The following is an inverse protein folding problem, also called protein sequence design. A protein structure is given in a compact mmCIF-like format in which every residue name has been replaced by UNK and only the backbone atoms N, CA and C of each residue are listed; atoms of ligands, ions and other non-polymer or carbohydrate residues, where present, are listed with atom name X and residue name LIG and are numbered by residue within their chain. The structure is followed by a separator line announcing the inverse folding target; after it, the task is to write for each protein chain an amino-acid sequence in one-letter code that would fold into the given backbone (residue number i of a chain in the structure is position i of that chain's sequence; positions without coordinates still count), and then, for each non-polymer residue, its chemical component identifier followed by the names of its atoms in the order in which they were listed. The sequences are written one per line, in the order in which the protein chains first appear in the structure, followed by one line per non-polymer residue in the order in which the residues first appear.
data_IF_574345372351
#
_entry.id   IF_574345372351
#
_cell.length_a   1.000
_cell.length_b   1.000
_cell.length_c   1.000
_cell.angle_alpha   90.00
_cell.angle_beta   90.00
_cell.angle_gamma   90.00
#
_symmetry.space_group_name_H-M   'P 1'
#
loop_
_entity.id
_entity.type
_entity.pdbx_description
1 polymer ?
#
# COMPACT_ATOMS: atom_id res chain seq x y z
N UNK A 1 -6.06 27.66 -14.95
CA UNK A 1 -5.72 27.72 -16.54
C UNK A 1 -7.05 28.81 -17.07
N UNK A 2 -7.24 29.39 -17.74
CA UNK A 2 -8.44 29.94 -18.22
C UNK A 2 -9.26 29.18 -18.78
N UNK A 3 -10.38 29.54 -19.40
CA UNK A 3 -11.36 28.76 -20.64
C UNK A 3 -10.07 28.72 -21.94
N UNK A 4 -10.02 30.07 -22.01
CA UNK A 4 -9.24 29.99 -23.36
C UNK A 4 -7.65 29.23 -23.28
N UNK A 5 -7.21 29.40 -22.39
CA UNK A 5 -5.64 28.72 -22.22
C UNK A 5 -5.97 27.29 -22.05
N UNK A 6 -6.82 27.02 -21.54
CA UNK A 6 -7.67 25.28 -21.73
C UNK A 6 -7.41 24.51 -23.00
N UNK A 7 -8.63 25.69 -23.65
CA UNK A 7 -8.84 25.29 -25.48
C UNK A 7 -7.45 25.33 -26.34
N UNK A 8 -6.57 26.04 -26.02
CA UNK A 8 -5.22 26.22 -26.81
C UNK A 8 -4.87 24.77 -26.55
N UNK A 9 -4.61 25.00 -25.10
CA UNK A 9 -3.83 23.61 -24.36
C UNK A 9 -4.44 21.85 -25.44
N UNK A 10 -5.41 21.95 -25.26
CA UNK A 10 -6.19 20.89 -26.04
C UNK A 10 -5.94 20.77 -27.26
N UNK A 11 -6.09 21.51 -28.00
CA UNK A 11 -5.99 21.66 -29.39
C UNK A 11 -4.59 21.68 -29.62
N UNK A 12 -3.43 22.03 -28.97
CA UNK A 12 -2.08 22.02 -29.39
C UNK A 12 -1.94 20.13 -28.92
N UNK A 13 -2.27 19.85 -27.89
CA UNK A 13 -2.49 18.28 -27.75
C UNK A 13 -2.97 17.62 -28.35
N UNK A 14 -4.12 17.86 -29.96
CA UNK A 14 -5.37 17.11 -30.70
C UNK A 14 -4.15 17.16 -32.03
N UNK A 15 -3.72 18.24 -32.19
CA UNK A 15 -2.93 18.69 -33.48
C UNK A 15 -0.95 17.40 -33.01
N UNK A 16 -0.80 17.13 -32.45
CA UNK A 16 -0.10 16.45 -31.84
C UNK A 16 -0.28 14.59 -31.83
N UNK A 17 -1.38 14.76 -32.00
CA UNK A 17 -2.01 13.50 -31.41
C UNK A 17 -1.94 12.93 -33.06
N UNK A 18 -2.99 14.09 -33.95
CA UNK A 18 -3.10 13.77 -35.39
C UNK A 18 -1.92 13.54 -36.22
N UNK A 19 -0.70 14.72 -35.69
CA UNK A 19 0.60 14.51 -36.25
C UNK A 19 1.29 13.11 -36.04
N UNK A 20 1.39 12.40 -34.83
CA UNK A 20 1.75 11.43 -34.22
C UNK A 20 1.27 10.03 -35.15
N UNK A 21 0.00 10.19 -35.29
CA UNK A 21 -1.11 9.07 -35.92
C UNK A 21 -0.58 8.94 -37.19
N UNK A 22 -0.75 10.22 -38.25
CA UNK A 22 -0.24 10.14 -39.47
C UNK A 22 1.10 9.78 -39.77
N UNK A 23 1.99 10.46 -39.18
CA UNK A 23 3.62 9.44 -39.32
C UNK A 23 3.37 8.10 -39.00
N UNK A 24 2.73 7.80 -37.86
CA UNK A 24 3.05 6.04 -38.20
C UNK A 24 1.90 5.89 -39.20
N UNK A 25 0.63 6.19 -39.50
CA UNK A 25 0.39 5.71 -40.82
C UNK A 25 0.86 5.80 -41.73
N UNK A 26 1.79 6.41 -42.49
CA UNK A 26 2.80 6.82 -42.97
C UNK A 26 4.15 5.77 -43.29
N UNK A 27 4.89 5.73 -42.03
CA UNK A 27 5.40 4.49 -42.07
C UNK A 27 5.05 3.63 -42.43
N UNK A 28 3.72 3.04 -41.62
CA UNK A 28 3.12 1.96 -42.21
C UNK A 28 2.95 1.85 -43.43
N UNK A 29 2.31 2.63 -44.12
CA UNK A 29 1.91 2.28 -45.69
C UNK A 29 3.11 2.40 -46.74
N UNK A 30 4.37 3.06 -45.78
CA UNK A 30 5.33 2.36 -46.71
C UNK A 30 5.96 0.97 -46.18
N UNK A 31 5.65 0.57 -45.04
CA UNK A 31 6.33 -0.56 -45.23
C UNK A 31 5.30 -1.71 -45.41
N UNK A 32 4.07 -1.43 -45.78
CA UNK A 32 3.27 -2.17 -46.70
C UNK A 32 3.96 -2.27 -48.05
N UNK A 33 4.39 -0.85 -48.45
CA UNK A 33 4.47 -0.99 -50.04
C UNK A 33 5.86 -1.77 -50.18
N UNK A 34 6.97 -1.56 -49.08
CA UNK A 34 7.92 -2.37 -49.20
C UNK A 34 8.12 -3.89 -48.84
N UNK A 35 6.88 -4.40 -48.25
CA UNK A 35 6.49 -5.82 -48.23
C UNK A 35 6.04 -6.22 -49.76
N UNK A 36 5.21 -5.70 -50.48
CA UNK A 36 4.18 -5.15 -51.96
C UNK A 36 5.49 -5.60 -52.71
N UNK A 37 6.42 -4.44 -52.75
CA UNK A 37 7.89 -4.13 -53.54
C UNK A 37 8.78 -5.61 -53.50
N UNK A 38 8.98 -6.20 -52.61
CA UNK A 38 9.85 -6.91 -52.11
C UNK A 38 9.28 -8.57 -52.99
N UNK A 39 7.53 -8.97 -52.42
CA UNK A 39 6.77 -9.92 -53.13
C UNK A 39 6.86 -10.03 -54.94
N UNK A 40 7.43 -8.36 -55.43
CA UNK A 40 7.16 -7.80 -56.75
C UNK A 40 8.60 -8.48 -57.14
N UNK A 41 10.00 -8.29 -56.55
CA UNK A 41 11.17 -7.83 -56.87
C UNK A 41 11.65 -9.58 -56.68
N UNK A 42 11.07 -10.37 -55.98
CA UNK A 42 11.40 -12.18 -55.85
C UNK A 42 10.80 -12.92 -56.67
N UNK A 43 10.87 -12.40 -58.30
CA UNK A 43 9.93 -13.21 -59.21
C UNK A 43 10.69 -13.02 -60.49
N UNK A 44 12.34 -12.15 -60.15
CA UNK A 44 13.09 -11.98 -61.31
C UNK A 44 14.20 -13.00 -61.46
N UNK A 45 13.85 -14.32 -60.68
CA UNK A 45 13.77 -15.45 -61.14
C UNK A 45 12.98 -16.58 -61.30
N UNK A 46 11.99 -16.02 -62.59
CA UNK A 46 11.64 -16.95 -63.37
C UNK A 46 12.45 -16.53 -64.64
N UNK A 47 13.46 -18.01 -64.94
CA UNK A 47 14.46 -17.45 -65.89
C UNK A 47 13.46 -17.26 -67.18
N UNK A 48 13.87 -16.84 -68.00
CA UNK A 48 13.75 -16.57 -69.72
C UNK A 48 13.99 -17.86 -70.38
N UNK A 49 13.48 -18.64 -69.93
CA UNK A 49 13.58 -20.18 -70.38
C UNK A 49 12.65 -21.01 -71.46
N UNK A 50 11.59 -19.84 -71.05
CA UNK A 50 10.29 -20.57 -71.73
C UNK A 50 9.97 -20.45 -73.44
N UNK A 51 11.38 -20.08 -74.31
CA UNK A 51 11.09 -20.05 -75.40
C UNK A 51 12.15 -21.03 -76.31
N UNK A 52 12.67 -21.76 -75.35
CA UNK A 52 13.94 -22.93 -75.87
C UNK A 52 14.41 -24.00 -75.04
N UNK A 53 13.30 -24.92 -75.12
CA UNK A 53 13.59 -26.64 -74.98
C UNK A 53 12.07 -27.30 -75.00
N UNK A 54 11.48 -26.91 -76.40
CA UNK A 54 9.90 -28.45 -76.44
C UNK A 54 10.81 -29.34 -77.42
N UNK A 55 11.91 -29.98 -76.70
CA UNK A 55 12.29 -31.41 -77.26
C UNK A 55 13.00 -32.51 -75.89
N UNK A 56 12.20 -33.24 -75.68
CA UNK A 56 12.32 -34.24 -74.48
C UNK A 56 11.56 -34.92 -73.76
N UNK A 57 10.84 -35.76 -74.94
CA UNK A 57 9.88 -36.84 -74.54
C UNK A 57 10.18 -37.72 -73.48
N UNK A 58 9.97 -37.96 -72.23
CA UNK A 58 9.90 -38.80 -70.74
C UNK A 58 8.87 -38.51 -69.76
N UNK A 59 7.67 -39.34 -70.11
CA UNK A 59 6.68 -39.34 -68.92
C UNK A 59 7.04 -39.80 -67.77
N UNK A 60 7.60 -38.45 -66.58
CA UNK A 60 7.82 -39.15 -65.14
C UNK A 60 6.52 -38.78 -64.71
N UNK A 61 6.13 -39.93 -64.28
CA UNK A 61 4.73 -40.11 -63.53
C UNK A 61 4.62 -39.85 -62.54
N UNK A 62 5.41 -38.94 -61.62
CA UNK A 62 5.43 -38.30 -60.42
C UNK A 62 5.06 -36.89 -60.92
N UNK A 63 4.38 -36.35 -59.84
CA UNK A 63 3.62 -34.96 -60.06
C UNK A 63 5.02 -33.81 -60.20
N UNK A 64 6.02 -34.08 -59.45
CA UNK A 64 7.15 -33.24 -58.96
C UNK A 64 8.35 -32.97 -60.07
N UNK A 65 8.30 -34.33 -60.97
CA UNK A 65 8.60 -34.12 -61.98
C UNK A 65 8.34 -33.70 -63.30
N UNK A 66 7.27 -33.18 -63.65
CA UNK A 66 6.20 -32.50 -64.71
C UNK A 66 6.25 -31.21 -64.82
N UNK A 67 6.77 -30.12 -65.39
CA UNK A 67 7.18 -28.45 -64.92
C UNK A 67 5.70 -28.13 -65.59
N UNK A 68 4.63 -28.63 -66.16
CA UNK A 68 3.26 -28.31 -66.30
C UNK A 68 2.25 -28.56 -65.22
N UNK A 69 2.68 -29.79 -64.73
CA UNK A 69 2.03 -29.83 -63.20
C UNK A 69 2.14 -29.25 -62.51
N UNK A 70 3.77 -28.83 -61.99
CA UNK A 70 4.36 -28.08 -60.87
C UNK A 70 3.58 -26.72 -61.20
N UNK A 71 3.55 -26.10 -62.32
CA UNK A 71 2.96 -24.59 -62.64
C UNK A 71 1.47 -24.54 -62.11
N UNK A 72 1.02 -25.33 -62.75
CA UNK A 72 -0.74 -25.87 -62.38
C UNK A 72 -1.08 -26.07 -60.93
N UNK A 73 -0.09 -26.69 -60.51
CA UNK A 73 -0.59 -26.89 -58.61
C UNK A 73 -0.09 -25.57 -58.17
N UNK A 74 0.95 -24.90 -58.90
CA UNK A 74 1.33 -23.11 -57.60
C UNK A 74 0.39 -22.93 -58.09
N UNK A 75 -0.72 -22.28 -58.93
CA UNK A 75 -1.26 -21.72 -59.30
C UNK A 75 -3.00 -21.99 -58.64
N UNK A 76 -2.81 -23.33 -58.49
CA UNK A 76 -4.35 -23.68 -57.78
C UNK A 76 -3.70 -23.75 -56.15
N UNK A 77 -3.18 -23.64 -55.49
CA UNK A 77 -2.42 -23.08 -54.16
C UNK A 77 -2.26 -21.93 -54.09
N UNK A 78 -2.09 -21.25 -54.83
CA UNK A 78 -2.01 -19.77 -54.79
C UNK A 78 -3.44 -19.39 -54.69
N UNK A 79 -4.20 -20.12 -55.48
CA UNK A 79 -5.80 -19.89 -55.42
C UNK A 79 -6.77 -19.95 -53.90
N UNK A 80 -6.74 -21.00 -53.62
CA UNK A 80 -6.69 -21.70 -52.66
C UNK A 80 -6.77 -20.83 -51.61
N UNK A 81 -5.18 -20.72 -51.12
CA UNK A 81 -4.33 -20.34 -49.69
C UNK A 81 -3.80 -19.13 -49.95
N UNK A 82 -4.08 -18.00 -50.96
CA UNK A 82 -3.73 -17.19 -51.17
C UNK A 82 -1.28 -17.02 -51.28
N UNK A 83 -0.74 -16.16 -51.28
CA UNK A 83 1.10 -15.77 -50.94
C UNK A 83 0.84 -15.56 -49.71
N UNK A 84 1.38 -17.79 -49.47
CA UNK A 84 1.78 -17.72 -48.11
C UNK A 84 3.04 -17.70 -48.22
N UNK A 85 3.74 -16.89 -46.78
CA UNK A 85 5.40 -16.67 -46.52
C UNK A 85 5.87 -18.38 -46.24
N UNK A 86 6.88 -18.74 -46.52
CA UNK A 86 7.70 -20.27 -46.21
C UNK A 86 7.93 -20.05 -44.51
N UNK A 87 7.07 -20.27 -43.73
CA UNK A 87 7.28 -20.53 -42.56
C UNK A 87 6.20 -22.16 -41.36
N UNK A 88 6.79 -22.67 -40.90
CA UNK A 88 5.96 -23.57 -40.29
C UNK A 88 4.69 -23.40 -39.64
N UNK A 89 3.72 -24.44 -39.97
CA UNK A 89 2.27 -24.02 -39.46
C UNK A 89 1.39 -23.24 -40.18
N UNK A 90 2.45 -23.12 -41.58
CA UNK A 90 1.51 -21.95 -42.47
C UNK A 90 0.20 -22.45 -43.01
N UNK A 91 -0.77 -23.40 -42.99
CA UNK A 91 -1.66 -23.92 -43.06
C UNK A 91 -2.71 -23.49 -41.85
N UNK A 92 -2.31 -23.18 -40.88
CA UNK A 92 -3.31 -22.71 -39.77
C UNK A 92 -3.85 -21.63 -40.12
N UNK A 93 -5.18 -21.20 -39.84
CA UNK A 93 -5.82 -20.10 -40.85
C UNK A 93 -6.17 -19.08 -39.19
N UNK A 94 -5.84 -19.64 -38.22
CA UNK A 94 -5.82 -18.58 -37.18
C UNK A 94 -4.18 -18.57 -36.91
N UNK A 95 -3.78 -17.19 -37.10
CA UNK A 95 -2.58 -16.19 -37.40
C UNK A 95 -2.28 -16.64 -35.51
N UNK A 96 -0.81 -17.13 -35.72
CA UNK A 96 -0.28 -17.27 -33.97
C UNK A 96 -0.07 -15.38 -33.78
N UNK A 97 -0.51 -14.61 -32.25
CA UNK A 97 -0.78 -13.63 -32.46
C UNK A 97 0.77 -12.81 -32.92
N UNK A 98 1.30 -12.03 -33.69
CA UNK A 98 2.50 -11.59 -33.81
C UNK A 98 3.43 -10.94 -32.26
N UNK A 99 3.97 -11.13 -31.64
CA UNK A 99 5.05 -10.31 -30.72
C UNK A 99 4.24 -9.31 -30.38
N UNK A 100 4.22 -7.97 -31.73
CA UNK A 100 3.84 -7.15 -31.85
C UNK A 100 1.91 -7.12 -31.22
N UNK A 101 1.41 -7.92 -32.22
CA UNK A 101 -0.10 -7.67 -31.52
C UNK A 101 -0.17 -7.68 -30.51
N UNK A 102 0.79 -8.54 -29.30
CA UNK A 102 0.66 -8.86 -28.08
C UNK A 102 0.97 -7.72 -27.54
N UNK A 103 2.03 -7.18 -27.71
CA UNK A 103 2.94 -5.79 -27.45
C UNK A 103 1.37 -4.79 -27.25
N UNK A 104 0.87 -4.95 -28.31
CA UNK A 104 0.05 -3.78 -28.58
C UNK A 104 -1.21 -4.04 -27.80
N UNK A 105 -1.63 -5.67 -26.99
CA UNK A 105 -2.76 -5.93 -26.58
C UNK A 105 -2.51 -5.71 -25.10
N UNK A 106 -0.89 -5.84 -24.67
CA UNK A 106 -0.63 -5.97 -23.34
C UNK A 106 -0.58 -4.03 -23.09
N UNK A 107 -0.59 -3.56 -24.05
CA UNK A 107 -0.04 -1.74 -23.94
C UNK A 107 -1.73 -0.98 -24.11
N UNK A 108 -2.60 -1.80 -24.64
CA UNK A 108 -4.00 -1.80 -24.66
C UNK A 108 -4.30 -0.33 -25.95
N UNK A 109 -3.35 -0.83 -26.99
CA UNK A 109 -3.37 -0.31 -27.90
C UNK A 109 -4.31 -0.49 -29.59
N UNK A 110 -5.12 -1.59 -29.27
CA UNK A 110 -6.08 -2.16 -29.50
C UNK A 110 -7.28 -1.60 -29.45
N UNK A 111 -8.03 -0.55 -27.97
CA UNK A 111 -9.13 -0.18 -28.06
C UNK A 111 -9.07 0.82 -29.91
N UNK A 112 -9.95 0.41 -29.57
CA UNK A 112 -10.95 1.47 -30.57
C UNK A 112 -10.49 2.71 -30.22
N UNK A 113 -9.70 4.02 -30.77
CA UNK A 113 -10.04 4.78 -30.20
C UNK A 113 -10.76 5.75 -30.25
N UNK A 114 -11.10 6.16 -29.20
CA UNK A 114 -13.03 6.91 -29.28
C UNK A 114 -12.50 7.79 -30.45
N UNK A 115 -13.49 8.44 -31.33
CA UNK A 115 -13.69 9.28 -32.55
C UNK A 115 -13.54 10.83 -31.91
N UNK A 116 -14.12 11.03 -30.70
CA UNK A 116 -13.86 11.96 -29.80
C UNK A 116 -12.58 12.64 -29.34
N UNK A 117 -11.42 11.57 -29.49
CA UNK A 117 -10.59 11.88 -28.85
C UNK A 117 -9.62 13.21 -29.42
N UNK A 118 -10.31 13.49 -30.91
CA UNK A 118 -9.93 14.36 -31.59
C UNK A 118 -10.83 16.40 -31.30
N UNK A 119 -12.12 15.91 -30.48
CA UNK A 119 -12.33 17.00 -29.86
C UNK A 119 -12.07 17.69 -28.92
N UNK A 120 -12.16 18.87 -28.65
CA UNK A 120 -11.64 19.49 -26.95
C UNK A 120 -12.80 19.19 -25.74
N UNK A 121 -13.66 19.07 -26.32
CA UNK A 121 -14.94 18.55 -25.78
C UNK A 121 -14.63 17.20 -24.64
N UNK A 122 -14.20 16.07 -25.87
CA UNK A 122 -13.76 14.66 -24.79
C UNK A 122 -12.93 15.05 -24.05
N UNK A 123 -12.16 15.95 -23.99
CA UNK A 123 -11.13 15.94 -22.64
C UNK A 123 -11.22 16.81 -21.84
N UNK A 124 -12.20 17.97 -21.92
CA UNK A 124 -12.95 19.22 -20.89
C UNK A 124 -14.19 18.33 -20.14
N UNK A 125 -15.09 17.66 -20.82
CA UNK A 125 -16.10 17.13 -20.38
C UNK A 125 -15.62 15.45 -18.32
N UNK A 126 -14.39 15.41 -18.93
CA UNK A 126 -13.66 14.65 -18.15
C UNK A 126 -13.04 15.32 -17.09
N UNK A 127 -12.95 16.47 -16.51
CA UNK A 127 -12.16 17.20 -15.92
C UNK A 127 -13.45 17.23 -14.96
N UNK A 128 -13.10 16.79 -13.54
CA UNK A 128 -14.25 17.12 -12.42
C UNK A 128 -14.11 18.47 -12.02
N UNK A 129 -15.33 19.30 -12.29
CA UNK A 129 -15.94 20.47 -11.90
C UNK A 129 -16.87 20.28 -10.77
N UNK A 130 -17.22 19.30 -10.47
CA UNK A 130 -17.74 19.23 -9.21
C UNK A 130 -17.49 19.33 -8.26
N UNK A 131 -17.43 19.90 -6.97
CA UNK A 131 -16.93 20.32 -5.82
C UNK A 131 -16.36 18.83 -4.68
N UNK A 132 -17.80 17.87 -4.30
CA UNK A 132 -17.27 17.29 -3.93
C UNK A 132 -16.68 15.82 -4.46
N UNK A 133 -16.37 16.00 -6.16
CA UNK A 133 -15.47 15.48 -6.75
C UNK A 133 -13.97 15.95 -6.81
N UNK A 134 -13.70 17.22 -6.55
CA UNK A 134 -12.48 17.90 -6.15
C UNK A 134 -12.10 17.81 -5.26
N UNK A 135 -12.83 17.95 -3.70
CA UNK A 135 -12.00 17.83 -2.69
C UNK A 135 -12.05 16.07 -2.34
N UNK A 136 -12.41 15.21 -2.48
CA UNK A 136 -11.82 13.54 -2.98
C UNK A 136 -10.65 13.32 -3.49
N UNK A 137 -10.19 13.99 -5.04
CA UNK A 137 -9.44 13.98 -5.36
C UNK A 137 -8.12 14.76 -4.73
N UNK A 138 -8.46 15.73 -3.73
CA UNK A 138 -7.85 16.80 -3.43
C UNK A 138 -7.44 15.65 -2.03
N UNK A 139 -7.72 14.96 -1.26
CA UNK A 139 -8.22 14.47 0.12
C UNK A 139 -7.01 13.16 -0.44
N UNK A 140 -7.30 12.56 -1.85
CA UNK A 140 -6.34 11.11 -2.43
C UNK A 140 -5.11 11.78 -2.96
N UNK A 141 -4.71 12.59 -2.99
CA UNK A 141 -3.48 13.47 -3.74
C UNK A 141 -2.73 14.05 -2.08
N UNK A 142 -3.50 14.80 -1.54
CA UNK A 142 -2.88 14.81 0.07
C UNK A 142 -2.29 13.50 0.76
N UNK A 143 -3.42 12.04 0.64
CA UNK A 143 -3.11 10.90 1.04
C UNK A 143 -2.01 10.59 0.38
N UNK A 144 -1.68 10.30 -1.17
CA UNK A 144 -0.94 9.67 -1.54
C UNK A 144 0.99 10.35 -1.31
N UNK A 145 1.12 12.11 -0.97
CA UNK A 145 1.95 12.76 -1.06
C UNK A 145 2.12 12.33 0.59
N UNK A 146 1.50 12.27 1.51
CA UNK A 146 1.94 11.91 2.83
C UNK A 146 2.76 10.83 2.93
N UNK A 147 2.08 9.56 2.26
CA UNK A 147 3.02 8.04 0.94
C UNK A 147 3.77 8.67 0.96
N UNK A 148 4.10 8.79 -0.04
CA UNK A 148 5.39 9.47 -0.69
C UNK A 148 6.40 10.05 0.44
N UNK A 149 5.86 10.89 0.64
CA UNK A 149 6.94 11.53 1.85
C UNK A 149 7.30 10.95 3.05
N UNK A 150 6.99 9.48 3.61
CA UNK A 150 7.23 8.32 4.00
C UNK A 150 7.91 7.43 3.94
N UNK A 151 7.30 7.09 2.54
CA UNK A 151 8.22 5.70 1.17
C UNK A 151 9.48 6.48 0.81
N UNK A 152 9.99 7.70 0.78
CA UNK A 152 11.36 8.56 0.72
C UNK A 152 12.40 8.31 1.55
N UNK A 153 12.10 8.25 2.62
CA UNK A 153 12.79 7.84 3.47
C UNK A 153 13.01 6.01 4.38
N UNK A 154 11.78 6.01 3.80
CA UNK A 154 11.81 4.38 4.48
C UNK A 154 12.69 3.48 3.53
N UNK A 155 12.61 3.64 2.31
CA UNK A 155 12.74 2.46 1.56
C UNK A 155 13.75 2.85 0.09
N UNK A 156 14.11 4.33 0.26
CA UNK A 156 15.13 5.00 -0.36
C UNK A 156 16.11 5.91 0.12
N UNK A 157 16.29 5.65 1.62
CA UNK A 157 17.04 6.55 2.59
C UNK A 157 17.16 8.11 2.34
N UNK A 158 16.47 8.62 1.62
CA UNK A 158 16.12 10.00 0.78
C UNK A 158 15.41 10.80 1.89
N UNK A 159 16.14 11.07 2.70
CA UNK A 159 15.06 12.41 3.92
C UNK A 159 15.01 14.16 3.16
N UNK A 160 16.27 14.26 2.35
CA UNK A 160 15.89 15.21 1.51
C UNK A 160 14.51 15.47 0.48
N UNK A 161 14.24 14.11 -0.33
CA UNK A 161 13.14 14.18 -1.03
C UNK A 161 12.04 14.03 0.00
N UNK A 162 11.92 13.44 1.36
CA UNK A 162 11.00 13.45 1.76
C UNK A 162 10.77 14.55 2.72
N UNK A 163 11.59 15.38 2.82
CA UNK A 163 11.52 16.74 3.57
C UNK A 163 10.76 17.32 2.48
N UNK A 164 11.28 17.70 1.62
CA UNK A 164 10.74 18.54 0.30
C UNK A 164 9.28 18.49 0.11
N UNK A 165 8.68 17.18 0.05
CA UNK A 165 7.39 16.19 -0.75
C UNK A 165 6.36 16.92 0.10
N UNK A 166 6.59 16.47 1.72
CA UNK A 166 6.10 16.58 2.86
C UNK A 166 5.52 18.39 3.04
N UNK A 167 6.76 19.22 2.84
CA UNK A 167 6.57 20.83 3.31
C UNK A 167 5.48 20.93 1.65
N UNK A 168 6.00 20.81 0.66
CA UNK A 168 4.91 20.84 -0.49
C UNK A 168 3.53 20.63 -0.26
N UNK A 169 2.92 19.13 0.31
CA UNK A 169 2.13 18.28 0.74
C UNK A 169 1.49 19.53 1.81
N UNK A 170 1.96 20.47 2.60
CA UNK A 170 1.99 21.52 4.18
C UNK A 170 1.36 23.05 3.05
N UNK A 171 2.16 23.07 2.26
CA UNK A 171 1.85 24.16 1.41
C UNK A 171 0.50 24.43 0.62
N UNK A 172 -0.04 23.13 -0.17
CA UNK A 172 -1.35 22.90 -0.31
C UNK A 172 -2.67 22.59 0.43
N UNK A 173 -2.00 23.20 2.15
CA UNK A 173 -3.30 23.14 2.94
C UNK A 173 -4.10 22.12 2.59
N UNK A 174 -3.77 20.90 3.55
CA UNK A 174 -4.17 19.91 3.42
C UNK A 174 -5.21 20.07 4.79
N UNK A 175 -6.09 19.03 4.79
CA UNK A 175 -6.81 19.08 6.16
C UNK A 175 -5.94 19.49 7.75
N UNK A 176 -6.35 19.65 8.36
CA UNK A 176 -5.26 19.80 10.02
C UNK A 176 -4.87 18.68 10.44
N UNK A 177 -5.63 17.45 10.57
CA UNK A 177 -4.82 16.40 10.64
C UNK A 177 -3.54 16.00 9.90
N UNK A 178 -3.99 16.17 8.44
CA UNK A 178 -2.90 15.72 7.15
C UNK A 178 -1.50 16.35 7.61
N UNK A 179 -1.91 17.80 8.10
CA UNK A 179 -0.74 18.47 7.78
C UNK A 179 -0.13 18.39 9.09
N UNK A 180 -0.88 18.20 9.83
CA UNK A 180 0.00 17.70 11.75
C UNK A 180 0.96 16.79 11.24
N UNK A 181 0.44 15.58 10.71
CA UNK A 181 0.71 14.20 10.47
C UNK A 181 2.13 14.54 9.53
N UNK A 182 2.22 15.71 8.76
CA UNK A 182 2.89 15.60 7.43
C UNK A 182 4.34 16.57 8.49
N UNK A 183 4.29 17.40 8.88
CA UNK A 183 4.73 18.48 9.52
C UNK A 183 5.75 17.37 11.16
N UNK A 184 4.98 16.80 11.74
CA UNK A 184 5.88 15.75 12.79
C UNK A 184 6.81 15.00 11.98
N UNK A 185 6.25 14.33 10.53
CA UNK A 185 7.11 13.75 9.88
C UNK A 185 8.28 13.83 9.38
N UNK A 186 8.28 15.20 8.81
CA UNK A 186 9.32 16.23 8.58
C UNK A 186 10.41 16.61 10.07
N UNK A 187 10.00 16.86 11.33
CA UNK A 187 10.55 16.92 12.34
C UNK A 187 11.28 15.60 12.78
N UNK A 188 10.70 14.51 12.51
CA UNK A 188 10.89 13.51 13.14
C UNK A 188 12.23 12.88 12.15
N UNK A 189 11.93 13.11 11.00
CA UNK A 189 12.80 12.65 9.81
C UNK A 189 14.36 13.51 10.07
N UNK A 190 14.04 14.71 10.51
CA UNK A 190 15.22 15.98 10.68
C UNK A 190 15.92 16.09 11.66
N UNK A 191 15.77 16.07 12.63
CA UNK A 191 15.70 16.43 14.31
C UNK A 191 17.23 15.70 14.55
N UNK A 192 17.57 14.58 13.83
CA UNK A 192 19.07 14.21 14.81
C UNK A 192 20.09 14.77 13.20
N UNK A 193 19.37 14.68 11.92
CA UNK A 193 19.65 15.31 10.88
C UNK A 193 19.90 16.83 10.06
N UNK A 194 19.16 17.14 10.49
CA UNK A 194 19.01 18.58 9.82
C UNK A 194 17.82 19.39 10.48
N UNK A 195 19.02 19.86 11.27
CA UNK A 195 18.39 20.64 12.67
C UNK A 195 17.51 22.31 12.05
N UNK A 196 17.79 22.75 10.61
CA UNK A 196 17.11 23.58 10.03
C UNK A 196 15.62 23.43 9.73
N UNK A 197 15.47 22.25 9.17
CA UNK A 197 14.35 21.32 8.44
C UNK A 197 13.27 20.93 9.51
N UNK A 198 14.14 20.91 10.89
CA UNK A 198 12.97 20.62 11.84
C UNK A 198 12.83 21.41 12.48
N UNK A 199 13.41 22.23 13.19
CA UNK A 199 13.31 23.60 13.74
C UNK A 199 11.75 24.51 13.27
N UNK A 200 11.84 24.40 11.84
CA UNK A 200 11.01 25.43 10.48
C UNK A 200 9.63 24.35 11.23
N UNK A 201 9.86 22.95 11.40
CA UNK A 201 8.55 22.54 11.41
C UNK A 201 7.90 22.21 13.19
N UNK A 202 8.94 22.39 13.83
CA UNK A 202 8.88 22.44 14.94
C UNK A 202 7.95 23.96 15.66
N UNK A 203 8.59 24.56 14.90
CA UNK A 203 7.96 26.03 14.94
C UNK A 203 6.20 25.89 14.75
N UNK A 204 5.83 25.15 13.60
CA UNK A 204 4.83 25.31 12.90
C UNK A 204 3.99 24.49 13.68
N UNK A 205 4.33 23.30 14.24
CA UNK A 205 3.57 22.21 15.57
C UNK A 205 2.93 23.09 16.49
N UNK A 206 4.44 23.83 17.01
CA UNK A 206 4.15 24.63 18.14
C UNK A 206 3.17 25.93 18.15
N UNK A 207 3.32 26.27 17.16
CA UNK A 207 2.46 27.66 16.85
C UNK A 207 0.73 26.98 16.71
N UNK A 208 0.79 26.34 15.58
CA UNK A 208 -0.87 25.72 14.60
C UNK A 208 -1.33 24.71 15.54
N UNK A 209 -0.23 23.86 16.53
CA UNK A 209 -0.95 22.53 17.52
C UNK A 209 -0.54 22.12 19.00
N UNK A 210 -0.93 23.42 19.32
CA UNK A 210 -0.12 23.76 20.79
C UNK A 210 -0.57 22.37 21.82
N UNK A 211 -1.95 21.87 21.53
CA UNK A 211 -2.86 21.11 22.22
C UNK A 211 -2.61 19.87 21.93
N UNK A 212 -1.55 19.50 21.49
CA UNK A 212 -1.44 17.95 20.65
C UNK A 212 0.03 17.25 21.66
N UNK A 213 -0.49 16.03 21.54
CA UNK A 213 0.82 15.57 21.81
C UNK A 213 1.80 15.48 20.79
N UNK A 214 1.77 15.71 20.19
CA UNK A 214 2.85 16.23 18.87
C UNK A 214 3.23 17.62 19.13
N UNK A 215 3.03 18.74 19.69
CA UNK A 215 3.81 19.69 20.21
C UNK A 215 4.40 19.73 21.53
N UNK A 216 3.98 18.65 22.42
CA UNK A 216 4.96 18.40 23.84
C UNK A 216 6.17 18.07 23.05
N UNK A 217 5.91 16.62 22.33
CA UNK A 217 6.79 15.88 21.74
C UNK A 217 7.94 16.65 21.11
N UNK A 218 7.55 17.48 20.27
CA UNK A 218 8.40 18.21 19.48
C UNK A 218 9.08 19.34 20.43
N UNK A 219 8.58 19.61 21.33
CA UNK A 219 9.41 20.56 21.90
C UNK A 219 10.63 20.06 23.09
N UNK A 220 10.48 19.05 23.42
CA UNK A 220 11.06 17.96 24.65
C UNK A 220 11.43 16.26 23.99
N UNK A 221 11.99 16.56 22.40
CA UNK A 221 12.38 14.91 21.94
C UNK A 221 12.64 13.83 22.67
N UNK A 222 12.16 12.47 22.79
CA UNK A 222 12.31 11.76 23.37
C UNK A 222 12.89 10.69 22.34
N UNK A 223 14.10 10.00 23.09
CA UNK A 223 14.34 8.46 22.30
C UNK A 223 13.69 7.19 22.39
N UNK A 224 13.36 6.52 21.05
CA UNK A 224 12.46 5.17 21.26
C UNK A 224 13.62 4.26 20.57
N UNK A 225 14.64 4.34 19.92
CA UNK A 225 15.23 3.40 20.36
C UNK A 225 16.08 2.92 21.62
N UNK A 226 15.63 2.15 22.34
CA UNK A 226 16.57 1.50 23.69
C UNK A 226 17.86 0.81 23.76
N UNK A 227 18.46 0.80 24.51
CA UNK A 227 19.44 0.15 25.03
C UNK A 227 19.33 -1.01 25.97
N UNK A 228 20.19 -2.11 25.99
CA UNK A 228 19.84 -2.76 27.31
C UNK A 228 19.77 -2.21 28.66
N UNK A 229 18.60 -1.94 29.40
CA UNK A 229 18.61 -1.84 31.11
C UNK A 229 20.42 -1.86 31.80
N UNK A 230 20.67 -0.97 31.98
CA UNK A 230 22.34 -1.08 33.19
C UNK A 230 21.68 -1.16 34.20
N UNK A 231 22.48 -2.03 35.47
CA UNK A 231 22.27 -2.50 36.99
C UNK A 231 21.69 -1.21 37.68
N UNK A 232 22.32 0.02 37.71
CA UNK A 232 22.32 1.09 38.53
C UNK A 232 20.91 1.79 38.09
N UNK A 233 20.51 1.64 36.59
CA UNK A 233 19.12 2.53 36.64
C UNK A 233 18.07 1.45 36.63
N UNK A 234 18.53 0.17 37.11
CA UNK A 234 17.13 -0.90 37.89
C UNK A 234 17.14 -0.45 39.17
N UNK A 235 18.25 -0.14 40.06
CA UNK A 235 18.49 -0.05 41.42
C UNK A 235 17.66 1.66 41.82
N UNK A 236 18.00 2.07 41.02
CA UNK A 236 17.29 3.86 40.68
C UNK A 236 15.83 4.01 40.59
N UNK A 237 15.44 3.11 39.84
CA UNK A 237 13.92 2.14 39.45
C UNK A 237 13.34 1.93 40.66
N UNK A 238 13.97 0.68 41.18
CA UNK A 238 13.38 0.67 42.45
C UNK A 238 13.23 1.61 43.82
N UNK A 239 14.04 2.04 43.80
CA UNK A 239 14.49 3.34 44.91
C UNK A 239 12.90 4.48 44.59
N UNK A 240 12.76 4.95 42.96
CA UNK A 240 11.77 5.78 43.03
C UNK A 240 10.88 5.13 43.27
N UNK A 241 10.24 3.71 42.80
CA UNK A 241 9.29 2.87 43.52
C UNK A 241 9.19 2.66 44.53
N UNK A 242 9.60 2.47 45.68
CA UNK A 242 9.68 2.52 46.92
C UNK A 242 9.52 3.85 47.33
N UNK A 243 9.87 4.60 47.33
CA UNK A 243 9.16 6.35 47.60
C UNK A 243 8.16 6.84 46.97
N UNK A 244 7.87 6.38 45.79
CA UNK A 244 6.32 6.19 45.58
C UNK A 244 5.54 5.54 46.24
N UNK A 245 5.39 4.26 46.67
CA UNK A 245 4.84 3.72 47.40
C UNK A 245 4.54 4.80 49.43
N UNK A 246 5.91 5.25 49.65
CA UNK A 246 5.56 5.62 50.70
C UNK A 246 5.25 6.93 50.57
N UNK A 247 4.43 7.41 49.47
CA UNK A 247 4.33 8.94 49.57
C UNK A 247 5.02 9.54 49.58
N UNK A 248 5.95 9.72 48.60
CA UNK A 248 7.39 10.97 49.03
C UNK A 248 7.57 10.94 47.88
N UNK A 249 6.39 12.11 46.87
CA UNK A 249 6.29 12.05 46.02
C UNK A 249 7.35 12.87 45.55
N UNK A 250 7.59 14.00 45.86
CA UNK A 250 8.97 14.91 45.33
C UNK A 250 10.48 14.13 45.16
N UNK A 251 10.74 13.15 46.36
CA UNK A 251 12.08 12.44 46.22
C UNK A 251 11.67 11.45 44.76
N UNK A 252 10.79 10.96 44.91
CA UNK A 252 10.84 9.60 43.75
C UNK A 252 11.06 10.60 42.14
N UNK A 253 9.98 11.76 42.26
CA UNK A 253 10.22 12.51 40.77
C UNK A 253 11.28 13.19 40.88
N UNK A 254 12.41 13.39 41.83
CA UNK A 254 13.50 13.87 41.22
C UNK A 254 14.19 12.97 40.80
N UNK A 255 14.32 11.63 41.41
CA UNK A 255 15.49 10.67 41.14
C UNK A 255 14.67 9.76 39.84
N UNK A 256 13.58 9.73 39.04
CA UNK A 256 12.67 9.77 38.00
C UNK A 256 13.63 10.76 36.90
N UNK A 257 13.15 12.26 36.99
CA UNK A 257 14.02 12.89 36.28
C UNK A 257 15.17 13.00 36.23
N UNK A 258 16.00 12.58 36.90
CA UNK A 258 17.57 12.36 36.87
C UNK A 258 17.66 11.53 36.24
N UNK A 259 17.13 10.26 36.42
CA UNK A 259 16.99 8.98 35.33
C UNK A 259 17.28 9.01 34.21
N UNK A 260 15.98 9.52 34.00
CA UNK A 260 15.78 10.01 32.59
C UNK A 260 16.45 10.50 31.33
N UNK A 261 17.10 11.82 32.62
CA UNK A 261 18.32 12.63 31.64
C UNK A 261 19.44 11.97 31.62
N UNK A 262 19.69 11.42 32.35
CA UNK A 262 21.32 10.48 32.41
C UNK A 262 21.03 9.43 31.64
N UNK A 263 20.00 9.00 31.56
CA UNK A 263 20.35 7.50 30.15
C UNK A 263 18.73 7.34 29.97
N UNK A 264 18.84 8.24 29.17
CA UNK A 264 18.00 8.61 28.36
C UNK A 264 17.09 7.49 27.06
N UNK A 265 18.09 6.79 26.88
CA UNK A 265 17.79 5.20 25.91
C UNK A 265 18.05 4.33 26.99
N UNK A 266 17.33 4.06 28.05
CA UNK A 266 17.79 2.74 28.35
C UNK A 266 16.04 2.10 28.58
N UNK A 267 16.02 1.24 28.54
CA UNK A 267 14.62 0.19 28.15
C UNK A 267 13.57 0.45 29.55
N UNK A 268 14.47 0.50 30.41
CA UNK A 268 13.33 1.32 31.92
C UNK A 268 12.63 2.81 31.80
N UNK A 269 13.50 3.64 30.65
CA UNK A 269 12.46 4.94 30.55
C UNK A 269 10.77 4.80 30.15
N UNK A 270 10.31 4.17 29.40
CA UNK A 270 8.77 3.98 29.36
C UNK A 270 7.93 3.74 30.86
N UNK A 271 8.70 3.19 31.68
CA UNK A 271 8.47 2.49 33.25
C UNK A 271 8.86 3.90 33.88
N UNK A 272 10.10 4.90 33.99
CA UNK A 272 10.02 5.45 34.60
C UNK A 272 8.69 6.76 34.02
N UNK A 273 8.76 7.13 32.58
CA UNK A 273 7.51 7.92 32.62
C UNK A 273 5.99 7.64 33.20
N UNK A 274 5.69 6.52 33.26
CA UNK A 274 4.37 5.61 33.70
C UNK A 274 4.94 6.31 34.93
N UNK A 275 5.95 5.98 35.93
CA UNK A 275 5.41 5.95 37.45
C UNK A 275 5.76 7.74 37.28
N UNK A 276 6.31 8.26 36.55
CA UNK A 276 6.15 10.00 37.00
C UNK A 276 4.68 10.37 36.65
N UNK A 277 3.73 9.71 35.54
CA UNK A 277 2.70 10.01 35.14
C UNK A 277 1.54 9.56 36.82
N UNK A 278 1.94 8.71 37.24
CA UNK A 278 1.15 8.14 38.30
C UNK A 278 1.46 9.52 39.73
N UNK A 279 2.88 9.91 39.69
CA UNK A 279 3.21 10.99 40.75
C UNK A 279 2.70 11.76 40.13
N UNK A 280 2.88 12.75 39.12
CA UNK A 280 1.66 13.66 38.93
C UNK A 280 0.43 14.07 39.08
N UNK A 281 -0.26 12.56 38.44
CA UNK A 281 -1.58 12.85 39.43
C UNK A 281 -1.90 12.54 40.78
N UNK A 282 -0.50 12.59 41.64
CA UNK A 282 -1.39 12.63 42.94
C UNK A 282 -0.80 14.07 43.48
N UNK A 283 0.71 14.64 42.49
CA UNK A 283 0.97 16.09 42.70
C UNK A 283 -0.26 16.71 42.34
N UNK A 284 -0.12 16.89 40.67
CA UNK A 284 -1.04 17.99 40.34
C UNK A 284 -2.10 17.65 39.90
N UNK A 285 -2.75 16.67 39.62
CA UNK A 285 -3.65 16.26 39.80
C UNK A 285 -4.47 15.62 38.52
N UNK A 286 -5.73 15.38 38.13
CA UNK A 286 -6.39 14.59 36.56
C UNK A 286 -5.85 14.99 35.51
N UNK A 287 -5.38 16.49 35.43
CA UNK A 287 -5.47 17.17 33.87
C UNK A 287 -3.60 16.91 33.68
N UNK A 288 -3.03 17.03 34.64
CA UNK A 288 -1.58 16.60 34.81
C UNK A 288 -1.30 15.25 34.52
N UNK A 289 -1.80 14.34 35.16
CA UNK A 289 -1.36 12.85 34.79
C UNK A 289 -2.31 12.65 33.18
N UNK A 290 -3.46 13.03 32.82
CA UNK A 290 -3.52 13.13 31.38
C UNK A 290 -2.76 13.25 30.56
N UNK A 291 -2.16 14.57 30.35
CA UNK A 291 -1.16 15.24 29.92
C UNK A 291 0.34 13.99 29.13
N UNK A 292 0.30 13.62 30.84
CA UNK A 292 1.65 12.79 30.71
C UNK A 292 1.33 11.26 29.95
N UNK A 293 -0.05 10.73 30.48
CA UNK A 293 -0.42 9.33 29.72
C UNK A 293 -0.68 9.82 27.94
N UNK A 294 -1.03 10.68 27.31
CA UNK A 294 -1.52 11.03 26.22
C UNK A 294 -0.03 11.23 25.71
N UNK A 295 0.97 11.75 26.14
CA UNK A 295 2.52 11.55 25.70
C UNK A 295 2.71 10.22 25.68
N UNK A 296 3.22 9.50 26.47
CA UNK A 296 3.63 7.84 26.91
C UNK A 296 2.64 7.03 25.55
N UNK A 297 1.37 7.15 25.58
CA UNK A 297 0.87 6.89 24.73
C UNK A 297 1.07 7.33 23.13
N UNK A 298 1.50 8.39 22.84
CA UNK A 298 1.80 8.64 21.19
C UNK A 298 3.20 8.06 21.46
N UNK A 299 4.49 8.35 21.91
CA UNK A 299 5.66 8.36 21.80
C UNK A 299 6.23 6.44 22.29
N UNK A 300 4.91 6.24 22.97
CA UNK A 300 5.42 4.48 23.02
C UNK A 300 3.85 3.43 22.46
N UNK A 301 3.35 3.67 21.65
CA UNK A 301 2.28 2.91 21.33
C UNK A 301 2.10 1.22 21.00
N UNK A 302 3.28 0.61 21.21
CA UNK A 302 3.81 -0.58 21.53
C UNK A 302 3.85 -1.26 22.22
N UNK A 303 4.84 -0.04 23.29
CA UNK A 303 5.34 -0.57 24.42
C UNK A 303 4.25 -1.02 25.50
N UNK A 304 4.02 -2.01 26.23
CA UNK A 304 3.05 -2.04 27.59
C UNK A 304 2.93 -0.79 28.49
N UNK A 305 3.90 0.00 28.47
CA UNK A 305 3.46 1.18 29.12
C UNK A 305 2.51 2.27 28.24
N UNK A 306 2.79 2.40 26.79
CA UNK A 306 2.03 2.73 26.23
C UNK A 306 0.28 2.00 26.13
N UNK A 307 0.28 1.15 25.88
CA UNK A 307 -0.63 0.22 26.56
C UNK A 307 -1.59 0.36 27.26
N UNK A 308 -1.06 0.56 28.54
CA UNK A 308 -1.21 0.82 29.73
C UNK A 308 -1.59 2.40 29.81
N UNK A 309 -1.29 3.01 29.55
CA UNK A 309 -1.41 4.97 29.39
C UNK A 309 -2.65 5.03 28.68
N UNK A 310 -3.19 3.98 27.54
CA UNK A 310 -4.12 4.07 26.83
C UNK A 310 -5.36 3.71 27.83
N UNK A 311 -4.91 2.38 28.05
CA UNK A 311 -5.89 2.02 29.53
C UNK A 311 -6.68 3.29 30.33
N UNK A 312 -5.45 3.47 31.17
CA UNK A 312 -5.78 5.08 31.96
C UNK A 312 -6.34 5.78 31.46
N UNK A 313 -5.86 6.44 30.19
CA UNK A 313 -6.66 7.32 29.57
C UNK A 313 -8.57 7.40 29.53
N UNK A 314 -8.86 6.13 28.95
CA UNK A 314 -9.74 5.52 28.35
C UNK A 314 -10.72 5.74 29.75
N UNK A 315 -10.31 4.95 30.93
CA UNK A 315 -11.20 5.33 32.31
C UNK A 315 -11.02 6.71 32.76
N UNK A 316 -10.22 7.32 32.24
CA UNK A 316 -10.37 8.85 32.88
C UNK A 316 -11.19 9.72 32.17
N UNK A 317 -11.45 9.33 30.56
CA UNK A 317 -11.97 10.01 29.51
C UNK A 317 -13.53 9.63 29.75
N UNK A 318 -13.99 8.53 30.76
CA UNK A 318 -15.09 7.96 30.58
C UNK A 318 -15.74 6.84 29.82
N UNK A 319 -14.39 6.57 28.95
CA UNK A 319 -14.88 5.65 27.95
C UNK A 319 -15.12 4.23 28.24
N UNK A 320 -15.51 3.77 29.26
CA UNK A 320 -14.93 2.22 29.13
C UNK A 320 -16.06 1.38 28.81
N UNK A 321 -16.20 1.40 27.81
CA UNK A 321 -16.65 -0.01 27.32
C UNK A 321 -16.17 -0.81 27.88
N UNK A 322 -17.29 -1.83 28.84
CA UNK A 322 -17.31 -3.20 29.67
C UNK A 322 -15.98 -4.37 28.67
N UNK A 323 -15.43 -4.80 29.24
CA UNK A 323 -14.48 -5.46 29.04
C UNK A 323 -15.59 -6.72 28.77
N UNK A 324 -16.50 -7.37 27.77
CA UNK A 324 -16.85 -8.30 27.84
C UNK A 324 -15.73 -9.70 27.85
N UNK A 325 -15.75 -10.48 29.38
CA UNK A 325 -14.84 -11.54 28.89
C UNK A 325 -15.09 -12.89 27.86
N UNK A 326 -14.73 -13.24 26.86
CA UNK A 326 -14.81 -14.31 26.38
C UNK A 326 -14.13 -15.20 27.58
N UNK A 327 -14.37 -16.08 28.15
CA UNK A 327 -14.63 -17.16 28.75
C UNK A 327 -15.03 -18.22 27.96
N UNK A 328 -14.19 -19.25 27.26
CA UNK A 328 -14.68 -20.51 26.15
C UNK A 328 -13.33 -21.60 26.53
N UNK A 329 -13.68 -22.23 27.99
CA UNK A 329 -13.02 -23.57 27.88
C UNK A 329 -13.88 -24.73 28.68
N UNK A 330 -14.84 -25.37 27.91
CA UNK A 330 -15.03 -26.85 28.11
C UNK A 330 -16.38 -26.55 28.75
N UNK A 331 -17.13 -27.98 27.94
CA UNK A 331 -17.57 -28.74 28.56
C UNK A 331 -17.06 -30.19 27.64
N UNK A 332 -17.03 -31.29 28.53
CA UNK A 332 -17.11 -32.34 29.20
C UNK A 332 -16.83 -33.24 30.38
N UNK A 333 -17.88 -33.94 30.98
CA UNK A 333 -17.81 -35.35 31.69
C UNK A 333 -17.98 -35.24 33.05
N UNK A 334 -19.71 -35.24 33.24
CA UNK A 334 -20.17 -36.75 33.79
C UNK A 334 -19.68 -36.93 35.45
N UNK A 335 -20.78 -36.35 36.52
CA UNK A 335 -21.43 -37.53 37.30
C UNK A 335 -20.43 -37.71 38.79
N UNK A 336 -21.04 -37.68 39.63
CA UNK A 336 -22.81 -37.94 40.43
C UNK A 336 -22.94 -37.69 41.47
N UNK A 337 -24.43 -37.11 41.47
CA UNK A 337 -25.00 -37.46 43.70
C UNK A 337 -25.33 -36.55 44.14
N UNK A 338 -27.24 -36.38 44.07
CA UNK A 338 -28.15 -36.11 45.45
C UNK A 338 -28.27 -34.54 45.54
N UNK A 339 -29.49 -34.05 46.13
CA UNK A 339 -30.72 -34.22 45.99
C UNK A 339 -31.38 -33.32 46.13
N UNK A 340 -32.71 -33.26 45.31
CA UNK A 340 -34.06 -32.70 45.22
C UNK A 340 -34.28 -31.42 46.21
N UNK A 341 -34.98 -30.51 45.94
CA UNK A 341 -36.62 -30.73 45.41
C UNK A 341 -37.35 -29.42 44.91
N UNK A 342 -37.87 -28.87 44.10
CA UNK A 342 -39.46 -29.33 43.95
C UNK A 342 -39.91 -28.74 42.70
N UNK A 343 -41.14 -29.13 42.33
CA UNK A 343 -41.96 -29.88 40.97
C UNK A 343 -42.88 -28.38 41.42
N UNK A 344 -44.23 -28.61 40.24
CA UNK A 344 -44.30 -28.60 38.66
C UNK A 344 -45.11 -27.42 38.10
N UNK A 345 -44.41 -27.60 36.99
CA UNK A 345 -45.23 -27.34 35.55
C UNK A 345 -45.41 -26.89 34.16
N UNK A 346 -45.31 -28.24 33.44
CA UNK A 346 -46.44 -28.66 32.30
C UNK A 346 -45.67 -27.30 30.85
N UNK A 347 -44.84 -28.25 30.25
CA UNK A 347 -45.01 -28.56 28.83
C UNK A 347 -46.52 -27.89 27.89
N UNK A 348 -46.21 -28.09 26.31
CA UNK A 348 -44.99 -28.02 25.28
C UNK A 348 -45.79 -26.94 24.14
N UNK A 349 -44.64 -27.48 23.02
CA UNK A 349 -44.72 -27.78 21.97
C UNK A 349 -45.06 -26.08 20.72
N UNK A 350 -43.92 -25.73 20.07
CA UNK A 350 -43.91 -26.46 18.69
C UNK A 350 -42.70 -25.71 17.70
N UNK A 351 -41.90 -26.56 17.17
CA UNK A 351 -41.08 -26.83 15.91
C UNK A 351 -41.68 -27.19 14.68
N UNK A 352 -41.21 -26.94 13.35
CA UNK A 352 -40.76 -27.10 12.88
C UNK A 352 -39.66 -26.51 12.03
N UNK A 353 -38.02 -26.99 11.61
CA UNK A 353 -37.80 -27.07 10.81
C UNK A 353 -37.52 -26.11 9.59
N UNK A 354 -36.40 -25.24 9.67
CA UNK A 354 -35.30 -26.02 8.93
C UNK A 354 -35.23 -26.31 6.96
N UNK A 355 -34.70 -25.34 6.30
CA UNK A 355 -34.45 -26.12 5.15
C UNK A 355 -33.53 -25.81 4.71
N UNK A 356 -32.11 -26.81 4.09
CA UNK A 356 -30.78 -26.21 4.09
C UNK A 356 -31.01 -25.80 2.74
N UNK A 357 -29.45 -25.03 2.18
CA UNK A 357 -28.83 -24.94 0.75
C UNK A 357 -27.52 -24.82 0.92
N UNK A 358 -26.50 -25.43 0.23
CA UNK A 358 -25.11 -25.78 0.57
C UNK A 358 -24.37 -24.36 -0.27
N UNK A 359 -23.30 -24.13 0.46
CA UNK A 359 -22.10 -23.66 0.14
C UNK A 359 -21.00 -24.60 -0.58
N UNK A 360 -20.49 -23.72 -1.44
CA UNK A 360 -19.30 -24.25 -2.24
C UNK A 360 -18.02 -24.23 -1.33
N UNK A 361 -16.64 -24.96 -1.96
CA UNK A 361 -15.77 -25.36 -1.18
C UNK A 361 -14.68 -24.09 -1.00
N UNK A 362 -14.11 -23.92 0.27
CA UNK A 362 -13.27 -22.87 0.79
C UNK A 362 -11.33 -23.69 0.63
N UNK A 363 -10.84 -23.26 -0.38
CA UNK A 363 -9.55 -23.22 -0.33
C UNK A 363 -8.40 -23.21 0.91
N UNK A 364 -7.98 -24.49 1.06
CA UNK A 364 -6.69 -24.59 2.15
C UNK A 364 -5.87 -23.60 1.88
N UNK A 365 -5.43 -22.47 2.36
CA UNK A 365 -4.47 -21.82 2.68
C UNK A 365 -2.96 -22.39 3.85
N UNK A 366 -2.37 -22.75 3.65
CA UNK A 366 -1.17 -23.33 4.87
C UNK A 366 -0.43 -22.68 5.84
N UNK A 367 -0.57 -22.71 6.79
CA UNK A 367 -0.29 -22.05 8.11
C UNK A 367 1.11 -22.79 8.68
N UNK A 368 2.41 -21.53 8.43
CA UNK A 368 3.23 -21.97 8.65
C UNK A 368 4.11 -20.51 9.13
N UNK A 369 3.46 -20.47 10.19
CA UNK A 369 4.48 -18.67 10.79
C UNK A 369 5.11 -19.47 12.55
N UNK A 370 6.31 -19.65 12.76
CA UNK A 370 7.38 -20.18 13.56
C UNK A 370 6.78 -19.36 15.01
N UNK A 371 6.55 -20.20 16.07
CA UNK A 371 6.43 -19.93 17.28
C UNK A 371 7.16 -19.21 18.24
N UNK A 372 7.25 -18.39 18.44
CA UNK A 372 8.46 -17.71 19.58
C UNK A 372 8.59 -18.33 20.20
N UNK A 373 10.48 -18.79 20.94
CA UNK A 373 10.35 -19.31 22.07
C UNK A 373 10.20 -18.72 23.51
N UNK A 374 8.95 -19.29 24.39
CA UNK A 374 8.75 -18.73 26.09
C UNK A 374 10.19 -18.45 26.10
N UNK A 375 10.20 -16.91 26.50
CA UNK A 375 11.79 -16.83 28.01
C UNK A 375 11.26 -17.02 29.56
N UNK A 376 12.07 -17.65 30.05
CA UNK A 376 12.02 -18.35 31.09
C UNK A 376 12.03 -17.03 33.04
N UNK A 377 11.44 -15.99 32.21
CA UNK A 377 11.03 -15.55 33.49
C UNK A 377 9.37 -14.87 34.08
N UNK A 378 8.82 -15.61 33.16
CA UNK A 378 7.22 -15.41 33.31
C UNK A 378 6.55 -16.42 34.51
N UNK A 379 7.71 -17.25 35.35
CA UNK A 379 7.15 -17.97 36.34
C UNK A 379 7.74 -17.63 37.71
N UNK A 380 7.01 -16.80 39.01
CA UNK A 380 7.39 -16.53 40.32
C UNK A 380 6.87 -15.42 41.02
N UNK A 381 6.34 -15.04 41.75
CA UNK A 381 5.45 -15.71 42.82
C UNK A 381 4.42 -14.72 43.67
N UNK A 382 3.33 -14.89 43.43
CA UNK A 382 2.30 -14.60 44.79
C UNK A 382 2.44 -16.16 45.36
N UNK A 383 2.50 -15.85 46.88
CA UNK A 383 2.70 -17.02 47.84
C UNK A 383 3.53 -16.89 49.12
N UNK A 384 2.11 -16.75 50.13
CA UNK A 384 2.97 -16.05 51.24
C UNK A 384 4.00 -15.35 51.93
#
# INVERSE_FOLDING_TARGET
MSEPERTAFFQKYINNLKEKEEKEAKINQENQKKERNKIFNGNNDFPSAFAGSFSGNKPNKFYFGNQETIAKGSLEFRKIWGNRSLEDNWRISKKTVSLNDLENQALDRNNNADARRFEISYYTEKIPTDKDSILSLKKARDTASLGLGRMYDAYFQNTEQATKTLYDLVEQKPEKEVKLQALYLVFSLNHEKNAPQAERAKNMIVEEFPDTPHAAFVKNPRNTNYTQTEEEVKISYQKAYALYNEEKYEEAERIIKQAMEEHPNDALIPKYELLHAYITGKTAGKEGMTAELEQIAFIHPKKDEGKKAKEILAILKGDSKKEEKSADSEKNIEESSSLKTEEPKETPENIPQQENKPEPPKEKQNKNLPERPVQSWEKGHFGT
#
